data_IF_488420170024
#
_entry.id   IF_488420170024
#
_cell.length_a   1.000
_cell.length_b   1.000
_cell.length_c   1.000
_cell.angle_alpha   90.00
_cell.angle_beta   90.00
_cell.angle_gamma   90.00
#
_symmetry.space_group_name_H-M   'P 1'
#
loop_
_entity.id
_entity.type
_entity.pdbx_description
1 polymer ?
#
# COMPACT_ATOMS: atom_id res chain seq x y z
N UNK A 1 -8.32 -10.60 -9.91
CA UNK A 1 -9.64 -9.97 -9.34
C UNK A 1 -9.93 -11.86 -8.19
N UNK A 2 -10.43 -11.01 -7.49
CA UNK A 2 -10.76 -11.94 -6.24
C UNK A 2 -11.91 -13.26 -6.04
N UNK A 3 -11.37 -14.29 -6.02
CA UNK A 3 -11.70 -15.21 -6.52
C UNK A 3 -11.38 -16.37 -5.10
N UNK A 4 -13.01 -16.79 -4.38
CA UNK A 4 -12.70 -17.85 -3.52
C UNK A 4 -12.61 -19.29 -4.34
N UNK A 5 -11.17 -19.91 -3.49
CA UNK A 5 -10.46 -21.47 -4.37
C UNK A 5 -10.53 -22.51 -3.65
N UNK A 6 -10.73 -22.09 -2.19
CA UNK A 6 -10.85 -22.83 -1.18
C UNK A 6 -12.24 -22.72 -0.22
N UNK A 7 -13.05 -23.27 -0.08
CA UNK A 7 -14.21 -23.45 0.94
C UNK A 7 -13.95 -23.25 2.39
N UNK A 8 -14.52 -22.91 3.69
CA UNK A 8 -13.95 -23.33 4.85
C UNK A 8 -13.34 -24.59 5.20
N UNK A 9 -13.88 -25.33 5.17
CA UNK A 9 -13.52 -27.05 5.35
C UNK A 9 -12.69 -27.68 4.76
N UNK A 10 -12.11 -26.89 3.45
CA UNK A 10 -11.11 -27.53 3.14
C UNK A 10 -9.51 -26.83 3.55
N UNK A 11 -9.92 -25.89 4.50
CA UNK A 11 -8.92 -24.69 5.24
C UNK A 11 -8.24 -25.46 6.51
N UNK A 12 -8.99 -26.51 6.90
CA UNK A 12 -8.58 -27.80 7.50
C UNK A 12 -6.99 -28.67 7.45
N UNK A 13 -7.27 -29.18 6.32
CA UNK A 13 -6.19 -29.92 5.73
C UNK A 13 -5.04 -28.93 5.46
N UNK A 14 -3.92 -29.45 6.44
CA UNK A 14 -2.51 -29.29 6.25
C UNK A 14 -1.59 -28.90 5.05
N UNK A 15 -2.04 -29.36 3.70
CA UNK A 15 -1.67 -29.12 2.99
C UNK A 15 -2.33 -27.51 2.16
N UNK A 16 -3.14 -27.11 2.88
CA UNK A 16 -3.30 -25.42 2.73
C UNK A 16 -2.65 -24.39 3.33
N UNK A 17 -1.76 -25.06 3.94
CA UNK A 17 -0.81 -23.83 5.17
C UNK A 17 -0.32 -23.02 4.08
N UNK A 18 -0.27 -23.68 2.91
CA UNK A 18 1.07 -22.70 1.87
C UNK A 18 -0.06 -21.91 0.95
N UNK A 19 -1.10 -21.71 1.20
CA UNK A 19 -2.14 -21.04 0.38
C UNK A 19 -2.64 -19.81 0.67
N UNK A 20 -3.05 -18.89 -0.10
CA UNK A 20 -3.62 -17.88 0.39
C UNK A 20 -4.77 -18.10 1.05
N UNK A 21 -4.96 -17.23 2.27
CA UNK A 21 -6.33 -17.32 3.00
C UNK A 21 -6.98 -15.79 3.08
N UNK A 22 -7.11 -15.56 2.11
CA UNK A 22 -7.49 -14.10 1.71
C UNK A 22 -9.33 -14.06 1.78
N UNK A 23 -10.17 -13.63 2.37
CA UNK A 23 -11.26 -14.18 2.36
C UNK A 23 -11.74 -13.43 0.88
N UNK A 24 -13.19 -14.29 0.49
CA UNK A 24 -13.22 -13.57 -0.63
C UNK A 24 -15.16 -13.90 -0.48
N UNK A 25 -15.91 -13.06 -0.92
CA UNK A 25 -17.58 -13.25 -0.87
C UNK A 25 -18.01 -12.74 0.49
N UNK A 26 -18.88 -13.08 0.58
CA UNK A 26 -20.17 -12.94 1.73
C UNK A 26 -20.25 -13.99 2.96
N UNK A 27 -19.53 -14.17 3.97
CA UNK A 27 -19.99 -14.99 5.14
C UNK A 27 -21.04 -15.71 5.04
N UNK A 28 -22.46 -15.04 4.89
CA UNK A 28 -23.34 -15.60 4.77
C UNK A 28 -23.96 -15.93 2.98
N UNK A 29 -23.39 -16.21 2.43
CA UNK A 29 -23.39 -16.71 1.17
C UNK A 29 -22.43 -17.88 0.67
N UNK A 30 -23.09 -19.04 -0.06
CA UNK A 30 -22.18 -20.38 -0.18
C UNK A 30 -21.05 -20.15 -1.69
N UNK A 31 -20.81 -18.99 -1.67
CA UNK A 31 -19.59 -18.50 -2.26
C UNK A 31 -18.22 -17.89 -1.56
N UNK A 32 -18.77 -18.03 -0.12
CA UNK A 32 -17.50 -18.07 0.72
C UNK A 32 -16.46 -18.50 0.96
N UNK A 33 -15.09 -18.13 0.71
CA UNK A 33 -13.86 -18.73 1.17
C UNK A 33 -12.66 -18.27 0.96
N UNK A 34 -11.63 -18.57 1.07
CA UNK A 34 -10.18 -18.26 0.71
C UNK A 34 -9.90 -18.54 -0.87
N UNK A 35 -8.65 -16.86 -1.42
CA UNK A 35 -8.60 -16.75 -2.56
C UNK A 35 -7.47 -18.27 -2.91
N UNK A 36 -6.75 -19.19 -2.23
CA UNK A 36 -5.99 -20.19 -2.26
C UNK A 36 -4.92 -20.33 -3.26
N UNK A 37 -4.39 -19.10 -3.95
CA UNK A 37 -3.47 -19.04 -4.44
C UNK A 37 -2.09 -19.40 -3.67
N UNK A 38 -1.10 -19.72 -4.54
CA UNK A 38 0.10 -19.68 -3.68
C UNK A 38 0.64 -18.75 -3.23
N UNK A 39 0.91 -19.05 -1.40
CA UNK A 39 0.98 -17.91 -0.58
C UNK A 39 2.59 -17.17 -0.97
N UNK A 40 2.80 -16.08 -0.42
CA UNK A 40 4.44 -15.94 -0.91
C UNK A 40 4.89 -16.04 0.58
N UNK A 41 6.21 -16.45 0.22
CA UNK A 41 7.29 -17.09 1.78
C UNK A 41 6.94 -15.84 2.63
N UNK A 42 6.71 -16.51 4.19
CA UNK A 42 7.01 -16.13 5.37
C UNK A 42 5.42 -15.27 5.61
N UNK A 43 4.25 -15.16 4.26
CA UNK A 43 2.71 -14.58 4.76
C UNK A 43 2.00 -15.19 4.31
N UNK A 44 0.72 -15.14 4.88
CA UNK A 44 -0.61 -16.09 4.58
C UNK A 44 -0.70 -16.05 3.30
N UNK A 45 -0.24 -14.96 3.12
CA UNK A 45 -1.52 -14.55 1.19
C UNK A 45 -0.16 -14.48 -0.01
N UNK A 46 -1.31 -14.88 -1.13
CA UNK A 46 -0.63 -14.52 -2.47
C UNK A 46 0.03 -12.76 -2.63
N UNK A 47 0.81 -12.64 -3.25
CA UNK A 47 1.63 -11.58 -3.71
C UNK A 47 0.59 -10.21 -4.03
N UNK A 48 -0.50 -10.29 -4.58
CA UNK A 48 -1.41 -9.23 -4.49
C UNK A 48 -2.41 -8.98 -3.27
N UNK A 49 -2.55 -10.17 -2.86
CA UNK A 49 -3.54 -10.16 -1.29
C UNK A 49 -2.89 -9.40 -0.27
N UNK A 50 -1.39 -9.94 -0.40
CA UNK A 50 -0.19 -9.06 0.61
C UNK A 50 -0.25 -7.78 0.41
N UNK A 51 -0.20 -7.29 -0.76
CA UNK A 51 -0.01 -5.94 -1.09
C UNK A 51 -1.05 -5.12 -0.75
N UNK A 52 -2.30 -5.64 -0.70
CA UNK A 52 -3.43 -5.22 0.19
C UNK A 52 -3.99 -4.94 1.35
N UNK A 53 -3.16 -6.32 2.12
CA UNK A 53 -3.54 -6.55 3.57
C UNK A 53 -2.07 -5.52 4.05
N UNK A 54 -1.13 -5.22 3.44
CA UNK A 54 -0.16 -4.43 3.85
C UNK A 54 0.25 -3.49 3.37
N UNK A 55 -0.67 -2.47 2.39
CA UNK A 55 -0.50 -1.32 2.18
C UNK A 55 -0.47 -0.34 2.86
N UNK A 56 0.51 0.34 3.06
CA UNK A 56 0.05 1.83 4.20
C UNK A 56 -0.80 2.86 3.79
N UNK A 57 -2.25 3.16 4.69
CA UNK A 57 -2.34 3.79 4.31
C UNK A 57 -2.22 5.15 3.24
N UNK A 58 -3.31 4.95 2.21
CA UNK A 58 -2.41 5.94 1.25
C UNK A 58 -2.43 7.74 2.24
N UNK A 59 -1.88 8.17 2.55
CA UNK A 59 -0.93 9.10 2.81
C UNK A 59 -1.22 10.03 2.23
N UNK A 60 -2.98 10.52 2.14
CA UNK A 60 -3.27 11.76 1.41
C UNK A 60 -2.04 12.68 1.29
N UNK A 61 -1.44 13.01 0.42
CA UNK A 61 -0.67 13.71 0.16
C UNK A 61 -0.63 15.09 0.19
N UNK A 62 -1.67 15.83 1.10
CA UNK A 62 -1.01 17.01 2.08
C UNK A 62 0.06 17.46 1.67
N UNK A 63 0.46 18.60 0.89
CA UNK A 63 1.68 18.88 0.27
C UNK A 63 2.58 19.14 2.12
N UNK A 64 3.75 18.97 2.23
CA UNK A 64 4.05 19.22 3.49
C UNK A 64 4.09 21.01 3.31
N UNK A 65 3.55 21.42 4.53
CA UNK A 65 2.61 22.65 5.48
C UNK A 65 3.93 23.59 4.22
N UNK A 66 5.24 23.56 4.54
CA UNK A 66 6.39 24.43 4.05
C UNK A 66 6.70 24.15 3.11
N UNK A 67 6.30 23.28 2.02
CA UNK A 67 7.04 23.47 0.57
C UNK A 67 6.58 24.41 -0.05
N UNK A 68 5.76 25.61 0.92
CA UNK A 68 5.68 27.08 0.07
C UNK A 68 7.08 27.82 0.25
N UNK A 69 8.01 27.53 1.03
CA UNK A 69 8.79 28.53 1.66
C UNK A 69 10.36 28.72 1.03
N UNK A 70 10.55 27.20 0.26
CA UNK A 70 11.77 26.92 -0.72
C UNK A 70 12.14 27.66 -1.41
N UNK A 71 10.29 28.48 -2.63
CA UNK A 71 10.51 29.09 -3.31
C UNK A 71 10.72 30.41 -3.43
N UNK A 72 10.53 30.85 -2.37
CA UNK A 72 10.41 32.16 -1.84
C UNK A 72 12.46 32.64 -1.70
N UNK A 73 13.05 31.60 -1.36
CA UNK A 73 14.73 31.78 -1.29
C UNK A 73 15.57 31.47 -2.64
N UNK A 74 14.76 31.19 -3.39
CA UNK A 74 15.70 31.10 -4.77
C UNK A 74 15.34 32.43 -5.51
N UNK A 75 14.85 33.04 -5.26
CA UNK A 75 14.52 34.89 -5.90
C UNK A 75 16.23 35.20 -6.15
N UNK A 76 16.07 35.54 -7.14
CA UNK A 76 17.51 36.52 -7.31
C UNK A 76 17.32 37.88 -7.19
N UNK A 77 18.62 37.77 -6.08
CA UNK A 77 18.93 38.99 -4.97
C UNK A 77 19.38 40.45 -6.45
N UNK A 78 18.99 41.46 -6.63
CA UNK A 78 19.26 42.27 -7.51
C UNK A 78 20.45 42.38 -7.56
N UNK A 79 21.21 43.01 -8.60
CA UNK A 79 22.43 43.07 -8.71
C UNK A 79 23.07 44.58 -8.16
N UNK A 80 22.13 45.50 -7.82
CA UNK A 80 22.24 46.78 -7.16
C UNK A 80 22.08 46.42 -5.87
N UNK A 81 21.59 45.66 -5.20
CA UNK A 81 21.83 45.51 -4.15
C UNK A 81 23.51 43.95 -3.38
N UNK A 82 23.66 44.05 -4.14
CA UNK A 82 25.13 43.69 -4.15
C UNK A 82 26.45 44.29 -4.41
N UNK A 83 26.17 45.24 -4.93
CA UNK A 83 26.84 45.94 -5.15
C UNK A 83 27.12 47.27 -3.60
N UNK A 84 25.96 47.19 -3.42
CA UNK A 84 25.99 48.30 -1.88
C UNK A 84 26.57 47.65 -0.58
N UNK A 85 26.55 45.82 -0.86
CA UNK A 85 27.41 45.25 0.38
C UNK A 85 28.44 45.73 0.14
N UNK A 86 29.46 45.15 -0.95
CA UNK A 86 30.54 45.42 -1.16
C UNK A 86 31.07 46.74 -1.57
N UNK A 87 30.74 47.79 -0.73
CA UNK A 87 31.13 49.49 -0.80
C UNK A 87 31.89 49.31 0.47
#
# INVERSE_FOLDING_TARGET
SDVARLTLDQLEDRSTITQCRWPVGDPRQPGFGCCGCPAHTGLPYCADHARRAYAAPAVRSSPPKYRLHIDALAAPVSREEVEEVLA
#
